data_IF_534218466904
#
_entry.id   IF_534218466904
#
_cell.length_a   1.000
_cell.length_b   1.000
_cell.length_c   1.000
_cell.angle_alpha   90.00
_cell.angle_beta   90.00
_cell.angle_gamma   90.00
#
_symmetry.space_group_name_H-M   'P 1'
#
loop_
_entity.id
_entity.type
_entity.pdbx_description
1 polymer ?
#
# COMPACT_ATOMS: atom_id res chain seq x y z
N UNK A 1 22.69 13.58 9.03
CA UNK A 1 21.54 12.62 9.02
C UNK A 1 20.22 12.77 9.80
N UNK A 2 20.49 13.19 11.39
CA UNK A 2 19.32 13.00 12.44
C UNK A 2 18.14 14.17 11.75
N UNK A 3 18.70 15.41 11.19
CA UNK A 3 18.17 16.34 11.00
C UNK A 3 17.16 16.05 9.69
N UNK A 4 17.78 15.35 8.76
CA UNK A 4 17.20 15.00 7.61
C UNK A 4 16.10 13.98 7.85
N UNK A 5 16.43 12.86 8.35
CA UNK A 5 15.61 12.15 9.05
C UNK A 5 14.46 12.78 9.82
N UNK A 6 14.30 13.09 10.64
CA UNK A 6 13.34 14.60 11.05
C UNK A 6 12.36 15.38 9.80
N UNK A 7 13.09 15.88 9.19
CA UNK A 7 12.30 16.33 8.08
C UNK A 7 11.47 15.32 7.01
N UNK A 8 12.07 14.29 6.85
CA UNK A 8 11.06 13.49 6.62
C UNK A 8 10.01 13.00 6.91
N UNK A 9 10.43 12.68 8.17
CA UNK A 9 8.93 12.44 9.41
C UNK A 9 8.20 13.63 9.14
N UNK A 10 8.16 14.78 8.93
CA UNK A 10 7.43 15.86 8.97
C UNK A 10 7.06 16.19 7.68
N UNK A 11 6.99 14.91 6.65
CA UNK A 11 6.06 15.13 5.16
C UNK A 11 5.04 14.94 5.47
N UNK A 12 4.30 15.47 5.06
CA UNK A 12 2.54 15.13 5.48
C UNK A 12 2.15 13.95 4.73
N UNK A 13 3.10 13.86 3.66
CA UNK A 13 2.93 11.99 2.32
C UNK A 13 3.58 10.74 3.60
N UNK A 14 4.08 10.91 4.61
CA UNK A 14 4.80 10.00 5.43
C UNK A 14 3.50 8.65 6.01
N UNK A 15 4.22 7.43 5.26
CA UNK A 15 3.24 6.32 5.41
C UNK A 15 4.03 5.25 6.56
N UNK A 16 3.74 6.11 7.98
CA UNK A 16 4.38 4.92 8.98
C UNK A 16 4.41 3.73 8.88
N UNK A 17 3.27 3.23 8.61
CA UNK A 17 3.34 1.70 8.60
C UNK A 17 4.13 1.05 7.57
N UNK A 18 4.16 1.03 6.13
CA UNK A 18 5.63 0.75 5.62
C UNK A 18 6.40 1.25 5.30
N UNK A 19 7.10 2.13 5.98
CA UNK A 19 8.65 2.85 6.68
C UNK A 19 8.56 2.04 8.07
N UNK A 20 7.82 1.61 8.90
CA UNK A 20 7.95 0.89 10.25
C UNK A 20 8.07 -0.60 9.96
N UNK A 21 7.65 -1.29 8.49
CA UNK A 21 7.94 -2.57 8.07
C UNK A 21 9.54 -2.85 7.24
N UNK A 22 9.38 -1.62 6.72
CA UNK A 22 10.62 -1.73 6.09
C UNK A 22 12.11 -1.40 7.28
N UNK A 23 11.58 -0.28 8.00
CA UNK A 23 12.92 -0.22 8.81
C UNK A 23 12.65 -1.68 9.92
N UNK A 24 12.01 -1.84 10.12
CA UNK A 24 11.89 -3.22 10.73
C UNK A 24 12.52 -4.69 10.63
N UNK A 25 12.45 -4.41 8.91
CA UNK A 25 13.46 -5.32 8.21
C UNK A 25 14.79 -4.83 8.26
N UNK A 26 15.23 -3.75 8.05
CA UNK A 26 16.52 -2.98 7.92
C UNK A 26 17.21 -3.44 9.64
N UNK A 27 16.44 -3.82 10.53
CA UNK A 27 17.27 -3.89 12.15
C UNK A 27 17.71 -4.53 11.81
N UNK A 28 17.58 -5.69 11.47
CA UNK A 28 18.09 -7.09 11.53
C UNK A 28 19.54 -7.01 10.27
N UNK A 29 19.65 -5.97 9.49
CA UNK A 29 20.41 -6.10 8.37
C UNK A 29 21.48 -5.17 8.82
N UNK A 30 20.74 -3.73 9.82
CA UNK A 30 21.46 -2.40 10.05
C UNK A 30 23.11 -2.73 10.77
N UNK A 31 23.50 -3.56 10.86
CA UNK A 31 25.07 -3.80 11.54
C UNK A 31 25.68 -3.72 9.65
N UNK A 32 25.27 -4.30 8.51
CA UNK A 32 25.59 -4.02 7.29
C UNK A 32 25.06 -3.31 6.67
N UNK A 33 24.22 -2.25 6.58
CA UNK A 33 23.73 -0.93 6.53
C UNK A 33 24.22 0.35 6.86
N UNK A 34 25.24 0.10 8.14
CA UNK A 34 26.24 1.16 8.17
C UNK A 34 27.60 0.85 7.70
N UNK A 35 27.81 0.28 6.80
CA UNK A 35 28.95 -0.27 6.67
C UNK A 35 29.32 0.19 5.02
N UNK A 36 28.30 0.03 4.49
CA UNK A 36 28.50 0.62 2.86
C UNK A 36 28.11 1.64 2.26
N UNK A 37 28.63 2.46 1.46
CA UNK A 37 28.90 3.76 1.15
C UNK A 37 27.93 3.52 0.08
N UNK A 38 27.27 2.52 -0.70
CA UNK A 38 26.46 2.31 -1.71
C UNK A 38 24.88 2.72 -1.03
N UNK A 39 24.71 2.34 0.03
CA UNK A 39 23.55 2.47 0.91
C UNK A 39 23.62 3.86 0.80
N UNK A 40 24.02 4.70 1.50
CA UNK A 40 24.34 6.34 2.43
C UNK A 40 23.64 7.48 0.96
N UNK A 41 24.26 6.82 -0.19
CA UNK A 41 23.94 7.47 -1.47
C UNK A 41 22.60 6.96 -1.90
N UNK A 42 22.02 6.10 -1.88
CA UNK A 42 20.51 5.16 -1.95
C UNK A 42 19.43 6.51 -1.19
N UNK A 43 20.31 6.27 0.61
CA UNK A 43 19.30 7.29 1.13
C UNK A 43 19.27 8.63 1.16
N UNK A 44 20.73 9.02 0.65
CA UNK A 44 20.17 10.77 0.07
C UNK A 44 19.26 11.18 -0.88
N UNK A 45 19.62 10.06 -1.84
CA UNK A 45 18.44 9.82 -2.99
C UNK A 45 17.44 9.64 -2.70
N UNK A 46 16.60 8.84 -1.74
CA UNK A 46 15.27 8.79 -1.38
C UNK A 46 15.09 10.05 -0.67
N UNK A 47 15.81 10.88 0.53
CA UNK A 47 15.56 11.55 0.97
C UNK A 47 15.42 13.31 0.29
N UNK A 48 16.40 12.96 -0.60
CA UNK A 48 16.20 14.11 -1.89
C UNK A 48 14.48 14.49 -2.59
N UNK A 49 13.99 13.36 -3.05
CA UNK A 49 12.93 12.55 -3.71
C UNK A 49 11.95 13.08 -2.68
N UNK A 50 11.71 12.60 -1.62
CA UNK A 50 10.65 13.23 -0.93
C UNK A 50 10.80 14.43 -0.44
N UNK A 51 11.76 15.17 -0.26
CA UNK A 51 12.07 16.40 0.12
C UNK A 51 11.08 17.54 -1.15
N UNK A 52 11.06 16.92 -2.67
CA UNK A 52 10.75 17.42 -3.36
C UNK A 52 9.05 17.82 -3.43
N UNK A 53 8.48 16.29 -2.91
CA UNK A 53 6.93 16.28 -2.66
C UNK A 53 6.47 17.37 -1.50
N UNK A 54 7.16 17.74 -0.47
CA UNK A 54 6.35 18.37 0.36
C UNK A 54 6.51 19.97 -0.51
N UNK A 55 6.81 20.47 -1.69
CA UNK A 55 6.38 21.23 -2.58
C UNK A 55 4.83 21.31 -2.96
N UNK A 56 4.26 22.59 -2.77
CA UNK A 56 2.63 22.78 -3.25
C UNK A 56 2.19 21.99 -4.21
N UNK A 57 3.44 22.06 -5.31
CA UNK A 57 3.46 21.28 -6.73
C UNK A 57 2.43 20.10 -7.09
N UNK A 58 1.46 20.10 -8.28
CA UNK A 58 1.57 18.44 -8.49
C UNK A 58 2.24 17.20 -8.63
N UNK A 59 1.59 16.02 -8.40
CA UNK A 59 2.37 14.89 -8.97
C UNK A 59 3.01 15.05 -10.19
N UNK A 60 4.26 15.45 -10.50
CA UNK A 60 4.81 15.32 -12.05
C UNK A 60 5.66 14.35 -11.98
N UNK A 61 5.56 13.35 -11.88
CA UNK A 61 6.66 11.96 -12.04
C UNK A 61 7.68 12.13 -13.16
N UNK A 62 7.43 12.93 -14.41
CA UNK A 62 8.37 13.23 -15.45
C UNK A 62 9.93 13.51 -14.80
N UNK A 63 10.58 12.81 -15.14
CA UNK A 63 12.18 12.55 -14.91
C UNK A 63 12.14 11.95 -13.34
N UNK A 64 11.32 11.81 -12.84
CA UNK A 64 11.63 10.72 -11.27
C UNK A 64 12.05 9.68 -11.49
N UNK A 65 13.43 9.73 -11.10
CA UNK A 65 14.10 7.88 -11.33
C UNK A 65 13.64 7.21 -10.27
N UNK A 66 12.83 6.01 -10.30
CA UNK A 66 12.78 5.16 -9.22
C UNK A 66 13.26 4.10 -9.34
N UNK A 67 14.35 3.79 -9.99
CA UNK A 67 14.90 2.76 -9.81
C UNK A 67 16.13 3.18 -8.25
N UNK A 68 16.41 1.96 -7.60
CA UNK A 68 16.81 1.69 -6.80
C UNK A 68 17.41 0.55 -6.81
N UNK A 69 18.62 0.17 -6.19
CA UNK A 69 19.34 -0.85 -5.48
C UNK A 69 18.87 -1.65 -4.67
N UNK A 70 18.25 -1.03 -3.77
CA UNK A 70 17.43 -1.35 -3.22
C UNK A 70 15.70 -1.43 -3.26
N UNK A 71 15.23 -2.31 -3.17
CA UNK A 71 13.85 -2.65 -3.06
C UNK A 71 13.25 -1.85 -2.20
N UNK A 72 13.50 -1.85 -1.11
CA UNK A 72 13.27 -1.31 0.16
C UNK A 72 12.50 0.37 0.03
N UNK A 73 13.61 0.89 -0.97
CA UNK A 73 13.73 2.40 -0.78
C UNK A 73 12.87 2.81 -1.98
N UNK A 74 12.96 1.71 -3.27
CA UNK A 74 11.85 2.15 -4.32
C UNK A 74 10.46 1.79 -3.98
N UNK A 75 10.42 0.42 -3.06
CA UNK A 75 8.73 0.60 -2.61
C UNK A 75 8.57 1.77 -1.40
N UNK A 76 8.85 2.51 -0.77
CA UNK A 76 9.08 3.29 0.04
C UNK A 76 8.78 4.34 -0.57
N UNK A 77 9.41 4.91 -2.12
CA UNK A 77 9.45 5.98 -2.68
C UNK A 77 8.44 6.32 -3.36
N UNK A 78 7.83 4.81 -4.44
CA UNK A 78 6.46 4.77 -5.11
C UNK A 78 5.57 4.85 -4.02
N UNK A 79 5.18 4.43 -2.81
CA UNK A 79 4.32 4.51 -1.95
C UNK A 79 3.62 6.12 -1.88
N UNK A 80 5.13 6.90 -1.23
CA UNK A 80 4.66 7.99 -0.87
C UNK A 80 4.65 8.75 -2.38
N UNK A 81 4.50 8.82 -3.38
CA UNK A 81 3.95 9.47 -4.58
C UNK A 81 2.61 8.45 -4.69
N UNK A 82 2.57 7.55 -4.54
CA UNK A 82 1.11 6.67 -5.03
C UNK A 82 0.27 7.48 -3.52
N UNK A 83 0.44 7.94 -2.44
CA UNK A 83 0.21 8.38 -1.39
C UNK A 83 -0.45 9.79 -2.27
N UNK A 84 0.62 10.83 -2.68
CA UNK A 84 0.37 12.34 -3.22
C UNK A 84 -0.58 12.72 -3.92
N UNK A 85 -0.54 11.22 -5.30
CA UNK A 85 -1.69 11.38 -6.25
C UNK A 85 -2.66 11.00 -5.77
N UNK A 86 -3.33 10.23 -4.71
CA UNK A 86 -4.55 9.72 -4.11
C UNK A 86 -5.05 11.03 -3.83
N UNK A 87 -4.07 11.94 -2.60
CA UNK A 87 -4.36 13.23 -2.24
C UNK A 87 -4.45 14.20 -3.19
N UNK A 88 -4.08 14.37 -4.27
CA UNK A 88 -4.35 15.02 -5.51
C UNK A 88 -5.97 14.58 -6.51
N UNK A 89 -6.36 13.49 -6.15
CA UNK A 89 -7.51 12.76 -6.80
C UNK A 89 -7.19 12.61 -8.10
N UNK A 90 -5.60 11.94 -8.51
CA UNK A 90 -5.07 11.17 -9.20
C UNK A 90 -5.21 9.70 -9.63
N UNK A 91 -6.27 9.61 -9.65
CA UNK A 91 -6.58 7.83 -9.21
C UNK A 91 -5.95 6.91 -9.81
N UNK A 92 -5.48 7.88 -11.56
CA UNK A 92 -4.67 6.85 -12.79
C UNK A 92 -3.38 6.35 -11.78
N UNK A 93 -2.56 7.23 -11.73
CA UNK A 93 -1.20 7.99 -11.62
C UNK A 93 -1.38 6.84 -10.01
N UNK A 94 -2.33 7.13 -9.48
CA UNK A 94 -2.24 6.20 -7.64
C UNK A 94 -2.23 4.58 -7.83
N UNK A 95 -3.16 4.18 -9.05
CA UNK A 95 -3.23 2.86 -9.25
C UNK A 95 -2.09 2.38 -9.99
N UNK A 96 -1.19 3.41 -11.44
CA UNK A 96 0.16 2.71 -11.94
C UNK A 96 1.07 2.53 -10.67
N UNK A 97 1.36 3.53 -9.94
CA UNK A 97 2.45 3.53 -8.84
C UNK A 97 1.89 2.11 -8.05
N UNK A 98 0.64 2.02 -7.36
CA UNK A 98 0.56 0.53 -6.25
C UNK A 98 0.29 -0.84 -7.21
N UNK A 99 0.32 -0.87 -8.00
CA UNK A 99 0.13 -1.67 -8.94
C UNK A 99 1.69 -2.18 -9.21
N UNK A 100 2.26 -1.02 -9.75
CA UNK A 100 3.96 -1.49 -9.88
C UNK A 100 4.55 -2.11 -8.38
N UNK A 101 4.26 -1.52 -7.82
CA UNK A 101 4.79 -2.17 -6.07
C UNK A 101 4.40 -3.21 -5.92
N UNK A 102 2.83 -3.52 -5.89
CA UNK A 102 2.58 -4.72 -5.87
C UNK A 102 3.11 -5.99 -6.42
N UNK A 103 3.49 -5.76 -7.58
CA UNK A 103 4.05 -6.92 -8.33
C UNK A 103 5.47 -6.85 -7.99
N UNK A 104 5.97 -5.89 -7.27
CA UNK A 104 7.72 -5.65 -6.75
C UNK A 104 7.69 -6.80 -5.34
N UNK A 105 6.44 -6.14 -4.78
CA UNK A 105 6.80 -7.12 -3.28
C UNK A 105 6.19 -8.65 -3.29
N UNK A 106 5.12 -8.80 -4.58
CA UNK A 106 4.66 -10.12 -4.99
C UNK A 106 6.46 -11.06 -5.22
N UNK A 107 7.41 -10.77 -5.79
CA UNK A 107 7.94 -11.22 -6.52
C UNK A 107 9.70 -11.02 -5.67
N UNK A 108 9.24 -10.36 -5.55
CA UNK A 108 10.26 -10.31 -3.56
C UNK A 108 11.16 -11.15 -2.70
N UNK A 109 12.02 -11.07 -2.85
CA UNK A 109 12.90 -12.42 -1.88
C UNK A 109 12.38 -11.89 -0.30
N UNK A 110 11.57 -10.63 0.54
CA UNK A 110 11.46 -10.00 1.18
C UNK A 110 10.14 -11.50 1.96
N UNK A 111 10.56 -11.20 3.40
CA UNK A 111 9.86 -12.35 4.38
C UNK A 111 8.34 -12.39 4.21
N UNK A 112 7.72 -13.75 4.14
CA UNK A 112 6.82 -13.73 4.25
C UNK A 112 5.64 -13.49 4.63
N UNK A 113 5.81 -13.36 6.12
CA UNK A 113 5.32 -12.28 6.93
C UNK A 113 5.00 -10.76 6.51
N UNK A 114 6.19 -10.48 6.35
CA UNK A 114 6.06 -9.08 6.11
C UNK A 114 5.53 -8.82 4.43
N UNK A 115 6.00 -9.77 3.58
CA UNK A 115 5.38 -9.43 1.97
C UNK A 115 3.69 -9.60 2.60
N UNK A 116 3.29 -10.65 3.22
CA UNK A 116 1.51 -10.71 3.42
C UNK A 116 1.15 -9.19 3.85
N UNK A 117 1.37 -8.96 4.78
CA UNK A 117 0.80 -7.34 5.12
C UNK A 117 1.17 -6.21 4.02
N UNK A 118 2.15 -6.54 3.35
CA UNK A 118 2.26 -5.10 2.53
C UNK A 118 1.49 -5.79 1.14
N UNK A 119 1.66 -6.46 0.68
CA UNK A 119 0.30 -7.05 -0.82
C UNK A 119 -0.94 -6.96 -0.14
N UNK A 120 -1.49 -6.95 1.25
CA UNK A 120 -2.96 -6.71 2.10
C UNK A 120 -3.38 -5.65 1.81
N UNK A 121 -2.07 -4.22 2.21
CA UNK A 121 -2.44 -2.91 2.16
C UNK A 121 -1.91 -2.49 0.61
N UNK A 122 -1.52 -2.91 -0.12
CA UNK A 122 -1.12 -2.40 -1.54
C UNK A 122 -2.46 -2.68 -2.32
N UNK A 123 -3.00 -4.00 -2.10
CA UNK A 123 -4.31 -4.72 -2.75
C UNK A 123 -5.80 -3.90 -1.97
N UNK A 124 -5.57 -3.23 -0.69
CA UNK A 124 -6.72 -2.58 -0.46
C UNK A 124 -6.74 -1.34 -1.03
N UNK A 125 -5.91 -0.23 -1.09
CA UNK A 125 -5.15 0.66 -1.80
C UNK A 125 -5.89 0.62 -3.42
N UNK A 126 -5.74 -0.53 -4.04
CA UNK A 126 -6.21 -0.60 -5.78
C UNK A 126 -7.31 -1.05 -5.90
N UNK A 127 -8.04 -1.62 -4.26
CA UNK A 127 -9.27 -2.13 -4.97
C UNK A 127 -10.52 -0.85 -4.90
N UNK A 128 -9.80 -0.28 -3.66
CA UNK A 128 -10.37 1.56 -3.12
C UNK A 128 -10.22 2.08 -4.53
N UNK A 129 -9.24 2.05 -5.21
CA UNK A 129 -8.79 3.05 -6.31
C UNK A 129 -9.82 2.36 -7.46
N UNK A 130 -9.99 1.43 -7.85
CA UNK A 130 -11.42 0.71 -8.77
C UNK A 130 -12.61 1.29 -8.26
N UNK A 131 -12.50 1.41 -7.27
CA UNK A 131 -13.98 2.28 -6.94
C UNK A 131 -14.45 3.42 -6.96
N UNK A 132 -13.18 4.40 -6.87
CA UNK A 132 -13.23 6.07 -7.33
C UNK A 132 -13.12 5.72 -8.57
N UNK A 133 -12.71 4.83 -9.51
CA UNK A 133 -12.67 4.95 -10.67
C UNK A 133 -13.84 4.30 -11.49
N UNK A 134 -14.84 3.88 -10.74
CA UNK A 134 -16.02 3.15 -10.93
C UNK A 134 -15.61 2.03 -12.46
N UNK A 135 -14.41 1.35 -12.10
CA UNK A 135 -13.76 0.32 -13.05
C UNK A 135 -14.26 -1.10 -12.30
N UNK A 136 -15.19 -1.27 -12.33
CA UNK A 136 -15.68 -2.82 -11.56
C UNK A 136 -14.87 -3.82 -12.25
N UNK A 137 -14.49 -4.25 -13.57
CA UNK A 137 -13.55 -5.62 -14.47
C UNK A 137 -12.44 -5.12 -13.63
N UNK A 138 -11.67 -4.01 -13.81
CA UNK A 138 -9.98 -4.16 -12.83
C UNK A 138 -10.16 -4.71 -11.62
N UNK A 139 -11.48 -4.11 -10.74
CA UNK A 139 -11.66 -4.69 -9.63
C UNK A 139 -11.78 -6.13 -9.51
N UNK A 140 -12.77 -6.53 -10.24
CA UNK A 140 -13.01 -7.86 -9.59
C UNK A 140 -11.88 -8.85 -10.35
N UNK A 141 -11.25 -8.22 -11.15
CA UNK A 141 -10.30 -9.37 -11.70
C UNK A 141 -8.71 -9.25 -10.02
N UNK A 142 -8.88 -7.60 -9.83
CA UNK A 142 -7.97 -8.05 -8.66
C UNK A 142 -8.46 -8.79 -7.01
N UNK A 143 -9.40 -8.65 -7.38
CA UNK A 143 -9.96 -9.20 -5.71
C UNK A 143 -9.93 -11.57 -6.61
N UNK A 144 -10.18 -12.12 -7.78
CA UNK A 144 -10.27 -13.00 -8.29
C UNK A 144 -8.72 -13.52 -8.20
N UNK A 145 -7.95 -12.90 -9.01
CA UNK A 145 -6.82 -12.89 -8.54
C UNK A 145 -5.83 -13.44 -7.55
N UNK A 146 -5.95 -13.01 -6.09
CA UNK A 146 -5.21 -12.58 -5.28
C UNK A 146 -5.57 -13.32 -4.46
N UNK A 147 -6.67 -13.35 -4.56
CA UNK A 147 -7.39 -14.59 -3.04
C UNK A 147 -6.67 -14.25 -1.96
N UNK A 148 -6.12 -13.60 -1.31
CA UNK A 148 -5.90 -13.65 0.03
C UNK A 148 -6.31 -14.25 1.23
N UNK A 149 -5.98 -14.87 1.97
CA UNK A 149 -6.64 -15.26 2.72
C UNK A 149 -6.62 -14.42 4.36
N UNK A 150 -7.27 -13.57 4.30
CA UNK A 150 -7.25 -12.42 5.47
C UNK A 150 -8.73 -12.23 5.86
N UNK A 151 -8.91 -11.72 6.63
CA UNK A 151 -10.28 -11.03 7.28
C UNK A 151 -10.01 -9.66 6.23
N UNK A 152 -9.18 -9.11 6.38
CA UNK A 152 -9.12 -7.73 5.61
C UNK A 152 -9.09 -7.63 4.15
N UNK A 153 -8.67 -8.84 2.81
CA UNK A 153 -9.22 -8.87 2.42
C UNK A 153 -10.54 -8.62 1.97
N UNK A 154 -10.89 -10.02 2.59
CA UNK A 154 -12.39 -10.22 2.59
C UNK A 154 -13.53 -8.50 2.63
N UNK A 155 -13.26 -8.11 3.59
CA UNK A 155 -13.80 -7.04 4.32
C UNK A 155 -14.21 -6.13 3.09
N UNK A 156 -12.81 -5.43 2.49
CA UNK A 156 -12.71 -4.70 1.25
C UNK A 156 -13.03 -5.29 0.08
N UNK A 157 -12.99 -6.65 0.12
CA UNK A 157 -13.93 -7.75 -1.39
C UNK A 157 -15.58 -6.93 -1.16
N UNK A 158 -16.11 -7.16 0.17
CA UNK A 158 -16.96 -6.98 0.67
C UNK A 158 -17.68 -6.13 0.11
N UNK A 159 -17.10 -4.43 0.69
CA UNK A 159 -16.99 -3.35 0.28
C UNK A 159 -17.22 -2.72 -1.34
N UNK A 160 -16.60 -3.25 -1.86
CA UNK A 160 -16.20 -3.31 -3.27
C UNK A 160 -16.95 -3.69 -4.11
N UNK A 161 -17.73 -5.37 -3.97
CA UNK A 161 -18.93 -5.56 -4.48
C UNK A 161 -20.39 -4.93 -3.71
N UNK A 162 -20.08 -4.35 -2.56
CA UNK A 162 -21.62 -3.75 -2.33
C UNK A 162 -21.52 -2.26 -2.75
N UNK A 163 -20.28 -2.01 -2.85
CA UNK A 163 -20.30 -0.24 -4.20
C UNK A 163 -21.05 -0.71 -5.49
N UNK A 164 -20.60 -1.67 -6.19
CA UNK A 164 -21.29 -2.28 -7.53
C UNK A 164 -22.54 -2.90 -7.52
N UNK A 165 -23.31 -2.91 -6.19
CA UNK A 165 -24.22 -3.42 -6.20
C UNK A 165 -24.59 -4.70 -6.32
N UNK A 166 -23.42 -5.58 -6.03
CA UNK A 166 -23.35 -7.25 -6.29
C UNK A 166 -23.31 -7.61 -4.63
N UNK A 167 -24.43 -7.35 -4.34
CA UNK A 167 -24.94 -7.63 -3.16
C UNK A 167 -25.16 -9.42 -2.30
N UNK A 168 -24.98 -10.01 -3.19
CA UNK A 168 -24.77 -11.30 -2.77
C UNK A 168 -23.18 -12.20 -2.58
N UNK A 169 -22.56 -11.07 -3.42
CA UNK A 169 -21.16 -11.42 -3.60
C UNK A 169 -20.46 -10.48 -2.27
N UNK A 170 -21.19 -8.84 -2.31
CA UNK A 170 -20.78 -8.47 -1.06
C UNK A 170 -20.95 -9.23 0.35
N UNK A 171 -22.12 -10.44 0.28
CA UNK A 171 -22.65 -10.77 1.52
C UNK A 171 -21.69 -11.91 1.74
N UNK A 172 -21.14 -12.79 0.55
CA UNK A 172 -20.19 -13.56 0.70
C UNK A 172 -19.24 -13.23 1.03
N UNK A 173 -18.37 -11.87 0.76
CA UNK A 173 -16.95 -11.67 1.35
C UNK A 173 -17.23 -11.50 2.52
N UNK A 174 -17.71 -10.78 3.26
CA UNK A 174 -18.45 -10.21 4.65
C UNK A 174 -18.76 -11.81 5.46
N UNK A 175 -19.48 -12.08 5.11
CA UNK A 175 -19.56 -13.65 5.80
C UNK A 175 -17.98 -14.38 6.02
N UNK A 176 -17.29 -14.54 4.79
CA UNK A 176 -15.69 -14.86 4.77
C UNK A 176 -15.03 -14.32 5.51
N UNK A 177 -14.84 -12.70 5.77
CA UNK A 177 -14.18 -12.18 6.79
C UNK A 177 -14.49 -12.49 8.16
N UNK A 178 -15.77 -12.54 8.35
CA UNK A 178 -16.23 -12.92 9.70
C UNK A 178 -15.70 -14.10 10.56
N UNK A 179 -15.50 -14.98 9.51
CA UNK A 179 -15.09 -16.49 10.01
C UNK A 179 -14.04 -16.63 10.28
N UNK A 180 -12.95 -15.73 10.60
CA UNK A 180 -11.74 -15.78 10.44
C UNK A 180 -11.85 -15.16 12.27
N UNK A 181 -10.48 -15.40 12.88
CA UNK A 181 -10.41 -15.33 14.34
C UNK A 181 -10.22 -13.57 14.73
N UNK A 182 -11.08 -12.98 15.16
CA UNK A 182 -11.38 -11.80 15.25
C UNK A 182 -12.21 -11.18 16.37
N UNK A 183 -12.27 -10.46 17.27
CA UNK A 183 -13.44 -9.87 18.25
C UNK A 183 -14.59 -9.53 17.89
N UNK A 184 -15.57 -10.01 19.02
CA UNK A 184 -17.26 -9.48 18.62
C UNK A 184 -17.17 -8.37 18.26
N UNK A 185 -16.89 -7.24 18.42
CA UNK A 185 -16.75 -5.71 17.81
C UNK A 185 -16.33 -5.58 16.95
N UNK A 186 -15.15 -6.59 16.06
CA UNK A 186 -14.78 -6.72 14.64
C UNK A 186 -15.80 -7.06 13.99
N UNK A 187 -16.90 -8.12 14.21
CA UNK A 187 -17.76 -9.14 13.79
C UNK A 187 -18.71 -8.23 13.53
N UNK A 188 -18.92 -7.29 14.69
CA UNK A 188 -20.29 -6.59 14.73
C UNK A 188 -20.16 -5.29 13.88
N UNK A 189 -18.91 -4.75 13.69
CA UNK A 189 -18.78 -3.43 12.72
C UNK A 189 -18.84 -3.96 11.26
N UNK A 190 -18.22 -5.55 10.61
CA UNK A 190 -18.34 -5.78 9.62
C UNK A 190 -20.02 -6.49 9.30
N UNK A 191 -20.64 -6.89 9.82
CA UNK A 191 -22.17 -7.59 10.22
C UNK A 191 -22.94 -5.66 9.76
N UNK A 192 -22.72 -4.97 10.18
CA UNK A 192 -23.72 -3.74 10.11
C UNK A 192 -23.24 -3.27 8.44
N UNK A 193 -22.17 -3.60 7.59
CA UNK A 193 -22.02 -3.13 6.31
C UNK A 193 -22.65 -4.49 5.26
N UNK A 194 -22.87 -5.32 6.16
CA UNK A 194 -24.11 -6.48 4.93
C UNK A 194 -25.27 -5.33 4.05
N UNK A 195 -25.80 -5.66 3.23
CA UNK A 195 -26.36 -5.64 2.14
C UNK A 195 -27.95 -6.24 3.18
N UNK A 196 -29.17 -5.33 3.24
CA UNK A 196 -30.40 -6.27 3.00
C UNK A 196 -30.64 -7.26 2.22
N UNK A 197 -30.95 -8.61 2.55
CA UNK A 197 -31.09 -9.55 1.45
C UNK A 197 -32.73 -9.30 0.82
#
# INVERSE_FOLDING_TARGET
MADRILEFLKNKYFIGTVIAVFSGLFINSITVYTMEKANEEEFKRFQEINNSLSSENSVNLDGVDFEFDSIGFEIITKSVFAKKALDEQNFSEASALFQDIFYKVSESSIPKDTKNILLEQYYENLVRICMELDDFEKGESLIVENQLDTARFHDVAGDFYKYFQKNEMANYHYDMAISFDMDDSQKNLIQLKKPLK
#
